data_IF_385596112718
#
_entry.id   IF_385596112718
#
_cell.length_a   1.000
_cell.length_b   1.000
_cell.length_c   1.000
_cell.angle_alpha   90.00
_cell.angle_beta   90.00
_cell.angle_gamma   90.00
#
_symmetry.space_group_name_H-M   'P 1'
#
loop_
_entity.id
_entity.type
_entity.pdbx_description
1 polymer ?
#
# COMPACT_ATOMS: atom_id res chain seq x y z
N UNK A 1 -18.49 -12.01 5.81
CA UNK A 1 -18.06 -11.97 4.54
C UNK A 1 -16.53 -12.42 4.53
N UNK A 2 -15.94 -12.98 4.08
CA UNK A 2 -14.76 -13.42 4.09
C UNK A 2 -14.35 -11.90 2.63
N UNK A 3 -13.48 -11.14 2.77
CA UNK A 3 -12.40 -10.01 2.46
C UNK A 3 -11.22 -11.30 1.28
N UNK A 4 -11.67 -10.82 0.02
CA UNK A 4 -10.40 -11.57 -0.75
C UNK A 4 -9.34 -11.14 0.08
N UNK A 5 -8.60 -12.46 -0.33
CA UNK A 5 -7.20 -12.63 0.56
C UNK A 5 -6.23 -11.06 -0.52
N UNK A 6 -6.06 -10.15 0.17
CA UNK A 6 -5.06 -9.65 -0.78
C UNK A 6 -3.80 -10.04 -0.46
N UNK A 7 -2.33 -9.70 -1.28
CA UNK A 7 -1.92 -10.57 -1.13
C UNK A 7 -0.94 -8.71 -1.28
N UNK A 8 -0.35 -8.37 -0.10
CA UNK A 8 0.82 -7.75 0.36
C UNK A 8 2.52 -7.69 -0.15
N UNK A 9 2.43 -6.80 -0.59
CA UNK A 9 3.81 -6.64 -1.15
C UNK A 9 4.48 -5.06 -0.78
N UNK A 10 5.87 -5.74 0.36
CA UNK A 10 6.67 -4.89 1.14
C UNK A 10 7.47 -3.63 0.00
N UNK A 11 7.60 -2.45 -0.14
CA UNK A 11 8.56 -1.51 -0.54
C UNK A 11 10.16 -1.82 -0.59
N UNK A 12 10.82 -1.85 -1.68
CA UNK A 12 11.70 -2.46 -1.46
C UNK A 12 12.44 -1.04 -0.89
N UNK A 13 12.31 0.22 -0.84
CA UNK A 13 12.74 1.46 -0.08
C UNK A 13 12.59 1.68 1.50
N UNK A 14 11.68 -0.32 1.61
CA UNK A 14 11.35 -0.12 3.13
C UNK A 14 12.46 -1.20 3.96
N UNK A 15 13.98 -0.47 3.95
CA UNK A 15 15.25 -1.23 5.07
C UNK A 15 14.64 -2.10 6.45
N UNK A 16 14.74 -2.98 6.12
CA UNK A 16 14.48 -4.23 6.99
C UNK A 16 15.51 -4.24 8.64
N UNK A 17 16.60 -3.28 8.67
CA UNK A 17 17.54 -3.34 9.25
C UNK A 17 17.88 -2.48 10.23
N UNK A 18 16.98 -1.53 9.95
CA UNK A 18 16.63 -0.01 10.38
C UNK A 18 15.13 0.16 11.47
N UNK A 19 14.24 -0.87 11.38
CA UNK A 19 12.69 -0.85 11.95
C UNK A 19 11.92 0.26 11.37
N UNK A 20 12.48 1.21 10.45
CA UNK A 20 12.00 2.65 9.56
C UNK A 20 10.70 2.24 8.74
N UNK A 21 10.39 1.42 8.51
CA UNK A 21 10.23 0.87 6.82
C UNK A 21 8.27 0.14 7.06
N UNK A 22 7.90 0.87 6.46
CA UNK A 22 6.72 1.34 7.13
C UNK A 22 5.39 1.29 5.85
N UNK A 23 5.84 0.57 4.53
CA UNK A 23 4.42 0.61 3.79
C UNK A 23 4.26 -0.78 3.12
N UNK A 24 3.33 -1.42 3.34
CA UNK A 24 2.75 -2.38 2.31
C UNK A 24 1.49 -2.18 0.91
N UNK A 25 1.73 -2.73 -0.04
CA UNK A 25 0.55 -2.51 -1.58
C UNK A 25 -0.20 -3.86 -1.22
N UNK A 26 -0.93 -3.80 -1.41
CA UNK A 26 -2.04 -4.87 -2.14
C UNK A 26 -2.54 -3.94 -3.36
N UNK A 27 -2.89 -4.90 -4.75
CA UNK A 27 -3.16 -4.30 -5.73
C UNK A 27 -4.37 -5.57 -5.83
N UNK A 28 -6.01 -4.92 -6.45
CA UNK A 28 -6.97 -5.85 -6.91
C UNK A 28 -7.28 -5.42 -8.18
N UNK A 29 -8.31 -5.64 -9.24
CA UNK A 29 -8.76 -5.03 -10.63
C UNK A 29 -9.45 -3.71 -9.93
N UNK A 30 -10.21 -3.57 -8.68
CA UNK A 30 -10.48 -2.32 -8.57
C UNK A 30 -9.98 -1.47 -7.82
N UNK A 31 -9.21 -1.97 -6.93
CA UNK A 31 -8.35 -0.85 -5.93
C UNK A 31 -6.85 -0.78 -5.61
N UNK A 32 -6.38 -0.40 -4.95
CA UNK A 32 -5.10 0.11 -4.52
C UNK A 32 -4.86 -0.19 -3.04
N UNK A 33 -4.21 -1.15 -2.38
CA UNK A 33 -4.75 -1.00 -0.54
C UNK A 33 -3.44 -0.58 -0.35
N UNK A 34 -3.29 0.42 0.61
CA UNK A 34 -1.91 0.44 1.30
C UNK A 34 -1.94 0.88 2.30
N UNK A 35 -1.26 0.20 3.36
CA UNK A 35 -1.14 0.21 4.53
C UNK A 35 0.69 0.54 5.44
N UNK A 36 0.52 0.56 6.87
CA UNK A 36 1.17 0.59 7.59
C UNK A 36 2.08 -1.00 7.69
N UNK A 37 3.01 -1.02 7.51
CA UNK A 37 3.61 -2.13 7.98
C UNK A 37 3.67 -2.70 9.12
N UNK A 38 3.65 -1.90 10.14
CA UNK A 38 3.63 -2.00 11.61
C UNK A 38 2.36 -1.73 12.32
N UNK A 39 1.60 -1.22 11.86
CA UNK A 39 0.17 -1.50 12.03
C UNK A 39 -0.51 -2.60 11.61
N UNK A 40 -0.47 -3.76 10.82
CA UNK A 40 -1.40 -4.32 9.46
C UNK A 40 -2.77 -4.74 10.16
N UNK A 41 -3.21 -4.14 11.09
CA UNK A 41 -4.66 -4.30 11.67
C UNK A 41 -5.16 -3.28 11.67
N UNK A 42 -4.65 -2.13 11.67
CA UNK A 42 -5.95 -0.62 11.54
C UNK A 42 -6.03 -0.12 10.03
N UNK A 43 -7.18 0.53 10.10
CA UNK A 43 -7.20 0.65 8.86
C UNK A 43 -6.64 1.50 7.31
N UNK A 44 -6.60 0.78 6.77
CA UNK A 44 -6.00 0.92 5.76
C UNK A 44 -6.19 1.89 4.46
N UNK A 45 -5.73 2.74 4.09
CA UNK A 45 -5.98 3.50 2.87
C UNK A 45 -6.48 2.68 1.45
N UNK A 46 -7.81 2.81 0.86
CA UNK A 46 -7.99 2.16 -0.48
C UNK A 46 -8.47 3.20 -1.23
N UNK A 47 -7.53 3.23 -2.35
CA UNK A 47 -7.90 4.52 -4.11
C UNK A 47 -7.91 3.62 -5.17
N UNK A 48 -8.49 3.93 -5.48
CA UNK A 48 -8.98 3.62 -7.91
C UNK A 48 -7.47 3.30 -7.78
N UNK A 49 -7.32 2.21 -8.81
CA UNK A 49 -6.05 2.96 -9.79
C UNK A 49 -5.77 4.21 -10.96
N UNK A 50 -7.37 5.02 -11.01
CA UNK A 50 -7.66 6.38 -11.69
C UNK A 50 -6.86 7.13 -10.75
N UNK A 51 -7.22 7.48 -9.38
CA UNK A 51 -6.84 7.98 -8.44
C UNK A 51 -5.03 7.80 -7.94
N UNK A 52 -4.44 6.61 -7.86
CA UNK A 52 -3.27 6.21 -8.29
C UNK A 52 -2.60 7.18 -8.73
N UNK A 53 -3.02 6.10 -10.12
CA UNK A 53 -2.16 6.98 -11.45
C UNK A 53 -1.93 8.68 -11.33
N UNK A 54 -3.05 9.11 -10.85
CA UNK A 54 -3.07 10.67 -11.04
C UNK A 54 -2.24 10.92 -9.68
N UNK A 55 -2.06 10.45 -8.95
CA UNK A 55 -1.25 10.90 -7.55
C UNK A 55 -0.15 10.67 -7.80
N UNK A 56 0.55 9.60 -8.48
CA UNK A 56 1.70 9.16 -8.94
C UNK A 56 2.33 10.55 -10.22
N UNK A 57 1.68 10.87 -10.90
CA UNK A 57 1.85 12.37 -12.14
C UNK A 57 1.94 13.08 -11.49
N UNK A 58 1.36 13.39 -10.00
CA UNK A 58 1.76 15.09 -9.68
C UNK A 58 3.20 15.09 -8.36
N UNK A 59 3.08 13.60 -8.00
CA UNK A 59 4.65 13.48 -7.60
C UNK A 59 6.13 13.37 -8.19
N UNK A 60 6.96 14.79 -8.15
CA UNK A 60 7.83 15.00 -9.25
C UNK A 60 8.91 14.86 -7.54
N UNK A 61 10.25 14.73 -8.09
CA UNK A 61 11.59 14.80 -7.04
C UNK A 61 11.97 15.96 -6.90
#
# INVERSE_FOLDING_TARGET
MSTPELRWFKSSYSDSSNGNDCVEMATTPATIHIRDSKTPETPHLTVTPAAWSAFLGGVSE
#
